data_IF_853610536327
#
_entry.id   IF_853610536327
#
_cell.length_a   1.000
_cell.length_b   1.000
_cell.length_c   1.000
_cell.angle_alpha   90.00
_cell.angle_beta   90.00
_cell.angle_gamma   90.00
#
_symmetry.space_group_name_H-M   'P 1'
#
loop_
_entity.id
_entity.type
_entity.pdbx_description
1 polymer ?
#
# COMPACT_ATOMS: atom_id res chain seq x y z
N UNK A 1 -15.89 -23.80 0.82
CA UNK A 1 -14.69 -22.86 0.70
C UNK A 1 -13.10 -23.18 0.20
N UNK A 2 -12.82 -24.05 0.49
CA UNK A 2 -11.19 -24.48 -0.24
C UNK A 2 -11.06 -24.66 -1.41
N UNK A 3 -12.74 -25.30 -2.06
CA UNK A 3 -12.98 -25.43 -3.75
C UNK A 3 -12.69 -24.15 -4.33
N UNK A 4 -13.63 -23.00 -3.98
CA UNK A 4 -13.74 -21.70 -3.95
C UNK A 4 -12.67 -20.97 -4.40
N UNK A 5 -11.26 -20.91 -3.24
CA UNK A 5 -9.62 -20.91 -3.76
C UNK A 5 -9.61 -21.62 -4.57
N UNK A 6 -9.65 -22.83 -4.89
CA UNK A 6 -8.87 -23.22 -6.03
C UNK A 6 -9.04 -23.20 -7.40
N UNK A 7 -10.67 -23.01 -7.39
CA UNK A 7 -11.47 -22.37 -8.39
C UNK A 7 -10.99 -21.31 -8.82
N UNK A 8 -11.09 -19.84 -7.99
CA UNK A 8 -10.92 -18.32 -8.19
C UNK A 8 -9.91 -17.84 -7.84
N UNK A 9 -9.04 -18.55 -7.06
CA UNK A 9 -7.47 -17.98 -6.55
C UNK A 9 -7.78 -16.54 -5.97
N UNK A 10 -7.08 -15.83 -5.81
CA UNK A 10 -6.99 -14.67 -5.17
C UNK A 10 -8.75 -14.08 -5.13
N UNK A 11 -9.48 -13.76 -6.18
CA UNK A 11 -10.64 -13.31 -5.96
C UNK A 11 -11.53 -13.51 -5.23
N UNK A 12 -11.41 -15.24 -4.58
CA UNK A 12 -12.14 -15.75 -3.23
C UNK A 12 -11.83 -14.75 -2.03
N UNK A 13 -11.22 -14.03 -2.03
CA UNK A 13 -11.10 -13.29 -0.79
C UNK A 13 -11.55 -11.98 -0.78
N UNK A 14 -12.85 -11.87 -1.78
CA UNK A 14 -13.62 -10.51 -2.20
C UNK A 14 -14.67 -11.42 -1.74
N UNK A 15 -15.45 -12.81 -1.97
CA UNK A 15 -16.31 -13.65 -1.65
C UNK A 15 -16.23 -13.45 0.03
N UNK A 16 -15.05 -14.06 0.35
CA UNK A 16 -14.98 -14.25 1.75
C UNK A 16 -15.02 -12.91 2.63
N UNK A 17 -14.85 -11.49 1.82
CA UNK A 17 -14.88 -10.49 2.58
C UNK A 17 -15.95 -9.82 2.94
N UNK A 18 -17.21 -10.12 1.45
CA UNK A 18 -18.56 -9.65 1.68
C UNK A 18 -19.48 -11.19 2.57
N UNK A 19 -18.73 -12.10 3.05
CA UNK A 19 -19.21 -13.14 3.73
C UNK A 19 -20.15 -12.47 4.95
N UNK A 20 -19.70 -11.92 5.91
CA UNK A 20 -20.60 -11.76 7.01
C UNK A 20 -21.95 -10.47 6.72
N UNK A 21 -21.40 -9.55 5.30
CA UNK A 21 -22.65 -9.12 5.12
C UNK A 21 -23.47 -9.97 4.40
N UNK A 22 -23.01 -10.57 3.44
CA UNK A 22 -24.43 -11.95 3.38
C UNK A 22 -25.41 -12.42 3.73
N UNK A 23 -24.54 -12.83 5.16
CA UNK A 23 -25.31 -13.76 5.95
C UNK A 23 -26.15 -12.56 6.96
N UNK A 24 -25.69 -11.59 7.02
CA UNK A 24 -26.45 -10.39 7.96
C UNK A 24 -27.67 -10.09 7.48
N UNK A 25 -27.39 -9.95 5.96
CA UNK A 25 -28.63 -9.62 4.68
C UNK A 25 -29.84 -10.95 4.63
N UNK A 26 -29.08 -11.92 4.75
CA UNK A 26 -29.87 -13.16 4.32
C UNK A 26 -30.30 -13.53 5.96
N UNK A 27 -30.34 -13.18 7.02
CA UNK A 27 -31.18 -13.40 8.29
C UNK A 27 -32.27 -11.66 8.22
N UNK A 28 -32.10 -10.74 7.69
CA UNK A 28 -32.81 -9.26 8.28
C UNK A 28 -34.11 -9.81 6.83
N UNK A 29 -33.30 -10.56 5.65
CA UNK A 29 -34.74 -10.59 4.57
C UNK A 29 -35.68 -11.93 5.42
N UNK A 30 -34.76 -12.61 5.81
CA UNK A 30 -36.01 -14.05 6.50
C UNK A 30 -36.79 -13.81 7.46
N UNK A 31 -36.32 -12.93 8.45
CA UNK A 31 -36.31 -12.98 10.04
C UNK A 31 -37.15 -11.46 10.05
N UNK A 32 -36.51 -10.62 9.79
CA UNK A 32 -37.30 -8.71 9.29
C UNK A 32 -38.01 -8.36 7.83
N UNK A 33 -37.81 -9.12 7.45
CA UNK A 33 -38.86 -8.84 6.21
C UNK A 33 -38.26 -7.75 5.35
N UNK A 34 -37.09 -7.73 5.69
CA UNK A 34 -35.88 -6.06 5.05
C UNK A 34 -35.45 -7.10 4.25
N UNK A 35 -35.67 -6.87 2.61
CA UNK A 35 -34.52 -7.23 1.36
C UNK A 35 -33.76 -6.32 1.05
N UNK A 36 -33.53 -5.20 1.16
CA UNK A 36 -33.16 -3.97 0.84
C UNK A 36 -31.80 -4.41 0.41
N UNK A 37 -31.29 -4.45 1.89
CA UNK A 37 -29.73 -4.67 1.82
C UNK A 37 -28.97 -6.00 1.34
N UNK A 38 -29.73 -6.96 1.24
CA UNK A 38 -29.21 -8.16 0.31
C UNK A 38 -29.28 -7.90 -0.90
N UNK A 39 -30.73 -7.66 -1.41
CA UNK A 39 -30.28 -7.07 -2.84
C UNK A 39 -29.15 -5.93 -3.19
N UNK A 40 -29.20 -5.30 -2.61
CA UNK A 40 -27.77 -4.28 -2.94
C UNK A 40 -26.74 -4.79 -2.48
N UNK A 41 -26.28 -6.13 -2.02
CA UNK A 41 -25.45 -6.60 -1.51
C UNK A 41 -25.19 -7.65 -2.76
N UNK A 42 -25.87 -8.37 -3.24
CA UNK A 42 -26.01 -8.80 -4.43
C UNK A 42 -26.31 -9.17 -5.91
N UNK A 43 -26.57 -7.82 -5.52
CA UNK A 43 -26.44 -6.71 -6.74
C UNK A 43 -24.99 -6.97 -7.69
N UNK A 44 -24.04 -6.26 -6.38
CA UNK A 44 -22.31 -5.87 -6.82
C UNK A 44 -21.77 -7.33 -7.05
N UNK A 45 -22.29 -8.28 -6.71
CA UNK A 45 -21.09 -9.70 -6.76
C UNK A 45 -20.66 -9.88 -8.04
N UNK A 46 -19.71 -10.59 -8.41
CA UNK A 46 -19.38 -11.45 -9.75
C UNK A 46 -20.10 -12.62 -9.78
N UNK A 47 -21.02 -12.89 -11.16
CA UNK A 47 -21.46 -13.81 -11.04
C UNK A 47 -20.56 -15.25 -10.62
N UNK A 48 -19.57 -15.72 -10.50
CA UNK A 48 -18.90 -16.94 -10.42
C UNK A 48 -19.20 -17.01 -8.86
N UNK A 49 -19.20 -15.63 -8.26
CA UNK A 49 -19.15 -16.21 -6.45
C UNK A 49 -20.90 -16.35 -6.49
N UNK A 50 -21.47 -15.98 -6.78
CA UNK A 50 -23.47 -15.65 -6.90
C UNK A 50 -23.70 -17.36 -7.50
N UNK A 51 -22.97 -18.39 -8.28
CA UNK A 51 -22.89 -19.43 -8.36
C UNK A 51 -22.60 -20.82 -7.78
N UNK A 52 -21.39 -20.30 -6.38
CA UNK A 52 -20.48 -20.66 -6.01
C UNK A 52 -20.78 -21.52 -4.83
N UNK A 53 -21.02 -22.77 -4.12
CA UNK A 53 -21.34 -23.30 -3.26
C UNK A 53 -21.76 -22.83 -1.81
N UNK A 54 -20.20 -22.19 -1.29
CA UNK A 54 -20.75 -20.99 -0.88
C UNK A 54 -21.66 -19.74 -0.68
N UNK A 55 -21.88 -19.16 -1.70
CA UNK A 55 -22.75 -18.37 -1.82
C UNK A 55 -24.47 -19.27 -1.71
N UNK A 56 -24.77 -20.21 -2.47
CA UNK A 56 -25.74 -20.92 -1.99
C UNK A 56 -25.44 -21.39 -0.98
N UNK A 57 -24.82 -21.78 -0.01
CA UNK A 57 -24.51 -22.29 1.76
C UNK A 57 -24.81 -21.24 2.44
N UNK A 58 -24.68 -19.65 2.53
CA UNK A 58 -24.32 -18.39 2.87
C UNK A 58 -26.27 -18.35 3.21
N UNK A 59 -26.57 -18.30 2.00
CA UNK A 59 -27.84 -17.53 0.99
C UNK A 59 -29.23 -18.18 1.43
N UNK A 60 -28.85 -19.65 2.29
CA UNK A 60 -29.62 -20.42 2.46
C UNK A 60 -30.67 -19.34 3.68
N UNK A 61 -31.87 -20.17 3.80
CA UNK A 61 -33.55 -19.30 4.20
C UNK A 61 -33.04 -19.62 5.98
N UNK A 62 -32.85 -18.16 6.28
CA UNK A 62 -32.92 -18.64 7.86
C UNK A 62 -34.31 -18.54 8.55
N UNK A 63 -34.70 -19.90 9.27
CA UNK A 63 -35.72 -20.29 9.96
C UNK A 63 -35.83 -19.93 11.26
N UNK A 64 -35.28 -19.52 11.97
CA UNK A 64 -35.50 -18.94 13.12
C UNK A 64 -34.51 -18.48 13.92
N UNK A 65 -34.16 -18.10 14.87
CA UNK A 65 -33.63 -16.84 15.76
C UNK A 65 -31.89 -17.75 15.93
N UNK A 66 -32.07 -19.18 16.45
CA UNK A 66 -30.87 -20.17 16.88
C UNK A 66 -30.02 -20.02 15.66
N UNK A 67 -30.86 -20.49 14.50
CA UNK A 67 -30.18 -20.26 13.17
C UNK A 67 -29.44 -19.36 13.00
N UNK A 68 -30.06 -18.13 13.00
CA UNK A 68 -29.20 -17.16 12.80
C UNK A 68 -28.02 -16.65 13.64
N UNK A 69 -27.95 -17.18 15.17
CA UNK A 69 -26.92 -17.13 16.11
C UNK A 69 -25.98 -18.31 15.73
N UNK A 70 -26.17 -18.95 14.99
CA UNK A 70 -25.43 -20.03 14.33
C UNK A 70 -24.48 -19.27 13.20
N UNK A 71 -24.83 -18.87 12.30
CA UNK A 71 -24.60 -18.41 11.33
C UNK A 71 -23.60 -16.79 11.82
N UNK A 72 -24.24 -16.39 12.45
CA UNK A 72 -23.09 -15.24 13.54
C UNK A 72 -21.68 -15.47 13.65
N UNK A 73 -22.17 -16.66 14.49
CA UNK A 73 -20.75 -17.09 15.26
C UNK A 73 -19.81 -17.80 14.09
N UNK A 74 -20.20 -18.61 13.03
CA UNK A 74 -19.64 -18.60 11.60
C UNK A 74 -18.76 -18.21 10.97
N UNK A 75 -20.04 -16.43 10.44
CA UNK A 75 -18.68 -15.66 10.31
C UNK A 75 -17.78 -15.25 10.74
N UNK A 76 -17.71 -15.48 12.05
CA UNK A 76 -16.51 -14.76 13.20
C UNK A 76 -15.29 -15.64 12.61
N UNK A 77 -15.45 -16.77 11.82
CA UNK A 77 -14.55 -17.52 11.15
C UNK A 77 -13.72 -17.10 9.87
N UNK A 78 -14.25 -15.83 9.03
CA UNK A 78 -13.75 -15.66 7.99
C UNK A 78 -12.72 -15.34 7.63
N UNK A 79 -11.80 -14.81 8.44
CA UNK A 79 -10.24 -14.52 9.10
C UNK A 79 -9.15 -15.94 8.60
N UNK A 80 -10.07 -16.97 9.47
CA UNK A 80 -9.45 -18.22 9.43
C UNK A 80 -9.55 -18.89 8.05
N UNK A 81 -9.55 -17.97 6.80
CA UNK A 81 -9.46 -18.52 5.34
C UNK A 81 -8.39 -17.95 4.96
N UNK A 82 -7.50 -17.39 5.76
CA UNK A 82 -6.21 -17.09 5.28
C UNK A 82 -6.13 -15.32 4.87
N UNK A 83 -5.01 -14.68 4.73
CA UNK A 83 -4.96 -13.03 3.60
C UNK A 83 -4.79 -13.39 2.11
N UNK A 84 -5.35 -12.48 1.68
CA UNK A 84 -4.86 -12.14 0.28
C UNK A 84 -3.53 -11.92 0.46
N UNK A 85 -2.75 -11.92 -1.06
CA UNK A 85 -1.24 -11.68 -1.40
C UNK A 85 -2.18 -9.81 -1.64
N UNK A 86 -1.51 -8.93 -1.36
CA UNK A 86 -1.64 -7.63 -1.39
C UNK A 86 -0.58 -7.16 -2.65
N UNK A 87 -1.59 -6.83 -3.87
CA UNK A 87 -0.76 -6.36 -5.14
C UNK A 87 -0.68 -4.95 -4.82
N UNK A 88 0.30 -4.35 -4.26
CA UNK A 88 0.93 -3.12 -3.95
C UNK A 88 0.68 -1.72 -4.76
N UNK A 89 1.21 -2.28 -6.23
CA UNK A 89 1.08 -1.59 -7.32
C UNK A 89 -0.51 -1.02 -7.45
N UNK A 90 -1.30 -2.00 -7.71
CA UNK A 90 -2.20 -2.03 -7.85
C UNK A 90 -3.36 -0.86 -6.50
N UNK A 91 -3.32 -1.38 -5.58
CA UNK A 91 -3.64 -0.48 -4.59
C UNK A 91 -3.98 0.78 -4.38
N UNK A 92 -1.95 0.91 -4.50
CA UNK A 92 -1.94 2.44 -4.64
C UNK A 92 -2.01 3.08 -5.83
N UNK A 93 -2.23 2.41 -6.65
CA UNK A 93 -2.89 3.64 -8.33
C UNK A 93 -4.24 3.17 -8.03
N UNK A 94 -4.94 2.71 -7.54
CA UNK A 94 -6.84 2.74 -6.97
C UNK A 94 -6.64 4.16 -5.89
N UNK A 95 -5.94 3.86 -4.88
CA UNK A 95 -5.99 4.88 -3.74
C UNK A 95 -5.29 6.48 -4.31
N UNK A 96 -4.61 6.43 -5.35
CA UNK A 96 -4.29 7.69 -5.48
C UNK A 96 -5.64 8.17 -6.75
N UNK A 97 -6.13 7.38 -7.60
CA UNK A 97 -7.41 8.01 -7.97
C UNK A 97 -8.33 7.88 -7.18
N UNK A 98 -8.49 6.98 -5.93
CA UNK A 98 -9.70 7.63 -4.79
C UNK A 98 -9.26 8.66 -3.87
N UNK A 99 -8.00 9.11 -3.93
CA UNK A 99 -7.87 10.65 -3.01
C UNK A 99 -7.93 11.81 -3.33
N UNK A 100 -9.37 12.23 -4.20
CA UNK A 100 -9.23 13.17 -4.50
C UNK A 100 -10.27 14.39 -3.75
N UNK A 101 -10.23 15.54 -3.32
CA UNK A 101 -10.80 16.41 -2.30
C UNK A 101 -12.24 16.13 -3.06
N UNK A 102 -12.45 16.16 -3.94
CA UNK A 102 -13.84 16.10 -4.89
C UNK A 102 -14.74 15.17 -4.17
N UNK A 103 -13.69 13.85 -4.19
CA UNK A 103 -14.66 12.41 -4.06
C UNK A 103 -15.21 12.39 -2.78
N UNK A 104 -14.95 13.25 -1.62
CA UNK A 104 -14.86 13.38 -0.30
C UNK A 104 -15.70 13.96 -0.21
N UNK A 105 -15.96 15.38 -0.63
CA UNK A 105 -16.76 16.63 -0.59
C UNK A 105 -18.04 16.86 -1.41
N UNK A 106 -17.98 15.97 -2.74
CA UNK A 106 -18.68 16.30 -3.65
C UNK A 106 -18.82 17.91 -4.44
N UNK A 107 -17.42 18.71 -4.21
CA UNK A 107 -17.47 19.99 -4.13
C UNK A 107 -15.71 19.83 -4.34
N UNK A 108 -15.73 20.90 -5.37
CA UNK A 108 -14.43 21.70 -6.03
C UNK A 108 -13.67 22.35 -4.72
N UNK A 109 -12.73 22.17 -4.10
CA UNK A 109 -12.63 23.52 -3.01
C UNK A 109 -12.33 24.57 -3.20
N UNK A 110 -12.78 25.56 -2.57
CA UNK A 110 -12.36 26.48 -2.47
C UNK A 110 -10.84 26.94 -3.18
N UNK A 111 -11.54 27.98 -4.76
CA UNK A 111 -10.29 28.43 -5.32
C UNK A 111 -10.64 29.84 -5.85
N UNK A 112 -9.48 30.40 -7.04
CA UNK A 112 -9.60 31.13 -7.45
C UNK A 112 -8.82 31.07 -9.05
N UNK A 113 -9.19 31.42 -10.29
CA UNK A 113 -8.48 31.27 -11.23
C UNK A 113 -8.70 32.56 -12.15
N UNK A 114 -7.13 32.34 -13.05
CA UNK A 114 -6.78 33.47 -13.85
C UNK A 114 -7.64 33.27 -15.57
N UNK A 115 -7.65 34.13 -16.71
CA UNK A 115 -8.80 34.14 -17.89
C UNK A 115 -7.72 33.23 -18.68
N UNK A 116 -6.53 32.85 -17.79
CA UNK A 116 -5.56 31.83 -18.97
C UNK A 116 -5.98 30.64 -18.87
N UNK A 117 -7.05 29.68 -17.66
CA UNK A 117 -7.43 28.63 -17.27
C UNK A 117 -7.37 28.20 -18.48
N UNK A 118 -7.24 26.46 -18.71
CA UNK A 118 -8.02 25.60 -19.59
C UNK A 118 -9.59 25.43 -19.72
N UNK A 119 -10.08 25.80 -20.86
CA UNK A 119 -11.44 25.51 -20.97
C UNK A 119 -12.43 24.42 -20.22
N UNK A 120 -11.81 23.69 -20.83
CA UNK A 120 -12.36 22.44 -19.96
C UNK A 120 -12.51 22.21 -18.47
N UNK A 121 -10.94 22.77 -17.86
CA UNK A 121 -11.19 22.57 -16.37
C UNK A 121 -12.55 23.34 -15.76
N UNK A 122 -12.30 24.67 -16.15
CA UNK A 122 -13.15 25.85 -15.91
C UNK A 122 -14.80 25.06 -16.07
N UNK A 123 -14.86 24.74 -17.34
CA UNK A 123 -16.33 23.80 -17.28
C UNK A 123 -16.81 23.05 -16.12
N UNK A 124 -15.45 22.26 -16.14
CA UNK A 124 -15.98 21.40 -14.87
C UNK A 124 -15.77 21.69 -13.38
N UNK A 125 -15.34 22.79 -13.33
CA UNK A 125 -15.18 23.80 -11.91
C UNK A 125 -16.87 24.49 -11.69
N UNK A 126 -17.55 24.57 -12.89
CA UNK A 126 -18.46 25.82 -13.16
C UNK A 126 -19.66 24.11 -12.86
N UNK A 127 -19.76 23.67 -13.55
CA UNK A 127 -20.56 22.46 -13.12
C UNK A 127 -20.73 21.47 -11.96
N UNK A 128 -19.54 21.90 -11.52
CA UNK A 128 -18.65 21.27 -10.46
C UNK A 128 -19.58 19.81 -10.19
N UNK A 129 -18.59 19.04 -11.01
CA UNK A 129 -18.07 17.56 -12.06
C UNK A 129 -16.53 17.37 -12.07
N UNK A 130 -16.34 16.45 -11.61
CA UNK A 130 -14.67 16.01 -11.47
C UNK A 130 -15.25 15.05 -13.31
N UNK A 131 -13.94 16.08 -14.18
CA UNK A 131 -13.71 16.23 -16.02
C UNK A 131 -12.75 15.05 -15.88
N UNK A 132 -11.97 14.42 -14.89
CA UNK A 132 -10.47 13.52 -15.32
C UNK A 132 -11.20 11.93 -15.50
N UNK A 133 -11.47 11.89 -16.68
CA UNK A 133 -11.85 10.46 -17.36
C UNK A 133 -10.78 10.01 -17.98
N UNK A 134 -10.67 8.37 -18.15
CA UNK A 134 -9.71 7.59 -19.21
C UNK A 134 -9.80 8.37 -20.42
N UNK A 135 -10.41 9.28 -21.37
CA UNK A 135 -10.16 9.89 -22.08
C UNK A 135 -9.18 10.72 -22.80
N UNK A 136 -9.83 11.50 -21.17
CA UNK A 136 -9.12 13.29 -21.13
C UNK A 136 -8.22 13.40 -19.42
N UNK A 137 -7.10 12.79 -20.06
CA UNK A 137 -6.50 12.92 -18.74
C UNK A 137 -6.14 14.31 -18.52
N UNK A 138 -6.02 14.95 -17.38
CA UNK A 138 -5.85 16.20 -17.05
C UNK A 138 -3.80 16.18 -17.01
N UNK A 139 -4.02 17.34 -17.58
CA UNK A 139 -2.44 17.87 -17.47
C UNK A 139 -1.69 18.46 -16.10
N UNK A 140 -0.81 18.30 -15.38
CA UNK A 140 -0.68 19.04 -13.81
C UNK A 140 -0.19 21.10 -14.58
N UNK A 141 0.09 21.01 -16.10
CA UNK A 141 0.37 22.35 -16.25
C UNK A 141 -1.04 22.87 -16.36
N UNK A 142 -2.16 22.13 -16.92
CA UNK A 142 -3.53 22.55 -16.69
C UNK A 142 -3.96 23.65 -15.77
N UNK A 143 -3.25 22.80 -14.14
CA UNK A 143 -3.67 23.55 -13.44
C UNK A 143 -2.68 24.82 -12.74
N UNK A 144 -1.59 25.28 -13.37
CA UNK A 144 -1.03 26.30 -13.31
C UNK A 144 -1.64 27.67 -12.64
N UNK A 145 -2.67 27.46 -13.21
CA UNK A 145 -3.77 29.15 -13.19
C UNK A 145 -4.84 28.82 -11.98
N UNK A 146 -4.71 27.70 -11.42
CA UNK A 146 -5.95 28.08 -10.14
C UNK A 146 -4.76 27.83 -8.63
N UNK A 147 -5.45 28.76 -8.12
CA UNK A 147 -4.96 29.38 -6.56
C UNK A 147 -6.12 28.68 -5.38
N UNK A 148 -5.59 28.01 -4.83
CA UNK A 148 -6.85 27.05 -3.83
C UNK A 148 -6.94 28.18 -2.17
N UNK A 149 -7.80 28.18 -2.48
CA UNK A 149 -8.02 29.15 -0.98
C UNK A 149 -7.82 28.41 0.50
N UNK A 150 -7.82 28.19 1.60
CA UNK A 150 -7.48 27.87 2.69
C UNK A 150 -9.39 26.80 3.04
N UNK A 151 -9.05 25.91 2.55
CA UNK A 151 -9.79 24.44 3.01
C UNK A 151 -10.04 23.89 4.48
N UNK A 152 -8.55 24.27 4.87
CA UNK A 152 -8.90 23.62 6.01
C UNK A 152 -8.19 24.30 7.18
N UNK A 153 -8.82 24.28 8.29
CA UNK A 153 -7.79 24.83 9.33
C UNK A 153 -7.34 23.80 10.32
N UNK A 154 -6.17 24.32 10.53
CA UNK A 154 -5.07 23.88 11.36
C UNK A 154 -5.51 23.81 12.85
N UNK A 155 -5.81 22.14 13.22
CA UNK A 155 -6.05 22.26 14.90
C UNK A 155 -4.60 22.56 15.80
N UNK A 156 -4.29 23.61 16.29
CA UNK A 156 -2.54 24.08 16.72
C UNK A 156 -2.96 23.46 18.43
N UNK A 157 -4.19 22.46 18.83
CA UNK A 157 -3.87 21.82 19.92
C UNK A 157 -4.25 20.52 19.94
N UNK A 158 -3.13 19.93 19.42
CA UNK A 158 -2.83 18.76 18.91
C UNK A 158 -2.54 17.57 20.17
N UNK A 159 -3.24 16.53 20.76
CA UNK A 159 -2.90 15.80 22.12
C UNK A 159 -1.22 14.95 21.54
N UNK A 160 -0.58 14.70 22.60
CA UNK A 160 0.91 14.51 21.79
C UNK A 160 0.39 13.15 22.33
N UNK A 161 -0.18 12.67 23.09
CA UNK A 161 -0.47 10.94 22.69
C UNK A 161 -0.71 10.38 21.22
N UNK A 162 -1.97 11.83 20.36
CA UNK A 162 -1.97 11.76 19.09
C UNK A 162 -0.83 11.27 17.93
N UNK A 163 0.26 12.55 18.52
CA UNK A 163 1.36 12.31 18.07
C UNK A 163 2.17 11.22 17.94
N UNK A 164 2.73 10.81 19.63
CA UNK A 164 3.02 9.65 20.09
C UNK A 164 2.65 8.31 20.10
N UNK A 165 2.89 7.62 18.75
CA UNK A 165 2.88 6.19 18.75
C UNK A 165 3.97 5.44 18.67
N UNK A 166 4.44 4.48 18.99
CA UNK A 166 4.90 3.07 18.17
C UNK A 166 4.21 2.85 16.94
N UNK A 167 4.92 3.20 16.02
CA UNK A 167 4.48 3.33 14.98
C UNK A 167 6.19 3.43 14.05
N UNK A 168 6.36 2.82 12.55
CA UNK A 168 7.50 2.71 11.96
C UNK A 168 7.31 4.21 11.01
N UNK A 169 8.50 4.67 11.41
CA UNK A 169 8.43 5.88 10.53
C UNK A 169 9.36 5.68 9.37
N UNK A 170 9.18 6.43 8.00
CA UNK A 170 9.79 6.63 7.22
C UNK A 170 11.42 7.02 7.32
N UNK A 171 12.19 7.08 7.37
CA UNK A 171 13.72 7.43 7.37
C UNK A 171 13.85 8.82 6.57
N UNK A 172 14.67 9.90 6.87
CA UNK A 172 14.83 10.81 5.58
C UNK A 172 15.23 10.44 4.40
N UNK A 173 15.29 10.92 3.01
CA UNK A 173 15.42 10.65 1.95
C UNK A 173 16.71 10.50 1.92
N UNK A 174 17.56 11.40 2.53
CA UNK A 174 19.20 10.88 2.33
C UNK A 174 19.68 9.69 3.09
N UNK A 175 18.61 9.20 4.18
CA UNK A 175 19.05 8.27 4.79
C UNK A 175 18.29 6.63 4.05
N UNK A 176 17.28 6.47 3.57
CA UNK A 176 16.62 5.21 2.62
C UNK A 176 17.59 4.87 2.10
N UNK A 177 18.64 5.20 1.23
CA UNK A 177 19.69 3.98 0.73
C UNK A 177 19.95 3.29 1.58
N UNK A 178 20.35 3.83 3.07
CA UNK A 178 21.00 2.54 3.81
C UNK A 178 19.96 1.81 4.48
N UNK A 179 18.97 1.99 4.77
CA UNK A 179 17.82 0.98 4.67
C UNK A 179 17.27 0.34 3.93
N UNK A 180 16.71 0.50 3.23
CA UNK A 180 16.13 -0.31 1.70
C UNK A 180 17.44 -0.94 0.88
N UNK A 181 18.33 -0.52 0.39
CA UNK A 181 19.41 -0.37 -0.36
C UNK A 181 20.36 -1.47 -0.05
N UNK A 182 20.78 -2.09 0.82
CA UNK A 182 22.21 -2.70 0.74
C UNK A 182 22.65 -3.66 0.01
N UNK A 183 21.79 -4.04 -0.69
CA UNK A 183 22.00 -4.89 -1.89
C UNK A 183 22.43 -3.95 -3.05
N UNK A 184 21.76 -2.54 -3.73
CA UNK A 184 22.41 -1.68 -4.85
C UNK A 184 23.64 -0.99 -4.15
N UNK A 185 23.77 -0.94 -3.24
CA UNK A 185 25.18 -0.60 -1.91
C UNK A 185 26.32 -1.23 -2.67
N UNK A 186 25.32 -3.00 -2.40
CA UNK A 186 26.96 -3.82 -2.37
C UNK A 186 27.46 -3.54 -4.36
N UNK A 187 25.94 -3.00 -5.22
CA UNK A 187 26.48 -3.24 -6.34
C UNK A 187 26.95 -1.64 -7.44
N UNK A 188 27.03 -0.74 -5.98
CA UNK A 188 27.76 0.32 -6.61
C UNK A 188 29.04 0.44 -6.15
N UNK A 189 29.20 -0.44 -4.98
CA UNK A 189 30.90 -0.52 -4.09
C UNK A 189 31.53 -1.24 -5.11
N UNK A 190 30.93 -2.52 -5.95
CA UNK A 190 31.58 -3.07 -6.87
C UNK A 190 32.33 -2.17 -8.35
N UNK A 191 31.49 -1.38 -8.67
CA UNK A 191 31.38 -0.63 -9.34
C UNK A 191 32.54 0.91 -9.67
N UNK A 192 32.51 1.17 -8.15
CA UNK A 192 33.79 2.28 -7.79
C UNK A 192 34.71 1.29 -7.45
N UNK A 193 35.02 0.42 -6.89
CA UNK A 193 36.23 -0.57 -6.67
C UNK A 193 37.11 -0.50 -7.58
N UNK A 194 36.11 -0.97 -8.89
CA UNK A 194 36.80 -1.26 -10.37
C UNK A 194 37.62 0.07 -10.76
N UNK A 195 36.97 1.11 -10.77
CA UNK A 195 37.10 2.49 -11.80
C UNK A 195 38.32 3.42 -10.74
N UNK A 196 38.34 3.22 -9.24
CA UNK A 196 39.64 3.80 -8.80
C UNK A 196 41.10 3.06 -8.78
N UNK A 197 41.24 1.89 -9.50
CA UNK A 197 42.49 1.15 -9.26
C UNK A 197 43.23 0.90 -10.49
N UNK A 198 42.26 1.72 -11.63
CA UNK A 198 43.01 2.06 -13.04
C UNK A 198 43.68 2.91 -13.89
N UNK A 199 43.10 4.04 -12.83
CA UNK A 199 43.95 5.79 -12.94
C UNK A 199 45.27 5.81 -12.34
N UNK A 200 45.86 5.19 -11.08
CA UNK A 200 47.16 5.37 -10.89
C UNK A 200 48.33 4.55 -11.84
N UNK A 201 48.09 3.95 -12.74
CA UNK A 201 49.05 2.92 -13.46
C UNK A 201 50.09 3.63 -14.56
N UNK A 202 49.58 5.40 -15.07
CA UNK A 202 50.46 5.98 -16.04
C UNK A 202 51.07 6.55 -15.31
N UNK A 203 51.24 7.54 -14.37
CA UNK A 203 51.85 8.62 -14.11
C UNK A 203 52.75 8.04 -13.48
N UNK A 204 54.37 7.59 -12.91
CA UNK A 204 55.48 7.99 -12.96
C UNK A 204 56.38 7.60 -14.00
N UNK A 205 56.97 7.94 -14.66
CA UNK A 205 58.80 7.58 -14.41
C UNK A 205 59.29 9.17 -15.19
N UNK A 206 59.34 10.38 -14.23
CA UNK A 206 60.64 11.17 -14.00
C UNK A 206 60.80 12.29 -13.36
N UNK A 207 62.13 11.94 -12.65
CA UNK A 207 62.61 12.86 -11.71
C UNK A 207 62.67 12.83 -10.48
N UNK A 208 63.94 11.86 -10.31
CA UNK A 208 65.08 11.84 -8.95
C UNK A 208 64.50 13.72 -8.55
N UNK A 209 65.11 13.40 -6.90
CA UNK A 209 65.16 14.39 -6.34
C UNK A 209 65.13 13.72 -4.68
N UNK A 210 66.25 13.38 -4.54
CA UNK A 210 66.15 13.14 -2.84
C UNK A 210 66.08 14.53 -1.68
N UNK A 211 65.29 13.82 -0.61
CA UNK A 211 65.05 14.74 0.31
C UNK A 211 64.52 14.13 1.71
N UNK A 212 65.02 14.12 3.05
CA UNK A 212 64.85 13.22 4.10
C UNK A 212 63.47 13.67 4.92
N UNK A 213 63.47 12.41 5.30
CA UNK A 213 62.87 12.26 6.90
C UNK A 213 61.46 13.06 6.77
N UNK A 214 60.43 12.53 7.38
CA UNK A 214 60.06 12.54 8.79
C UNK A 214 58.83 11.71 9.05
N UNK A 215 58.97 10.81 10.07
CA UNK A 215 58.22 10.20 11.58
C UNK A 215 56.47 9.69 10.96
N UNK A 216 56.74 8.64 11.19
CA UNK A 216 55.71 7.50 11.95
C UNK A 216 54.44 8.62 12.53
N UNK A 217 53.32 7.75 12.28
CA UNK A 217 52.39 7.40 13.37
C UNK A 217 51.03 7.04 12.89
N UNK A 218 50.70 5.95 13.13
CA UNK A 218 49.25 5.50 13.63
C UNK A 218 48.26 5.15 12.46
N UNK A 219 48.14 3.97 12.30
CA UNK A 219 46.86 3.10 12.15
C UNK A 219 46.28 1.49 12.69
N UNK A 220 46.94 1.68 13.18
CA UNK A 220 46.66 0.42 14.38
C UNK A 220 45.22 -0.51 13.68
N UNK A 221 45.67 -1.64 12.88
CA UNK A 221 44.60 -2.05 12.47
C UNK A 221 43.82 -2.95 13.53
N UNK A 222 42.65 -2.77 14.24
CA UNK A 222 41.80 -3.88 15.11
C UNK A 222 41.75 -4.91 14.44
N UNK A 223 42.40 -6.26 14.55
CA UNK A 223 41.59 -7.69 14.63
C UNK A 223 39.82 -7.15 14.89
N UNK A 224 38.87 -7.59 14.34
CA UNK A 224 37.75 -8.32 14.17
C UNK A 224 38.23 -9.84 14.11
N UNK A 225 37.75 -10.44 15.42
CA UNK A 225 37.41 -11.74 15.59
C UNK A 225 36.33 -12.19 15.01
N UNK A 226 36.33 -12.96 14.00
CA UNK A 226 35.33 -14.20 13.28
C UNK A 226 34.75 -14.92 14.11
N UNK A 227 33.34 -14.73 14.22
CA UNK A 227 32.97 -15.60 15.51
C UNK A 227 32.56 -16.54 14.33
N UNK A 228 32.60 -17.83 15.23
CA UNK A 228 32.21 -19.29 14.69
C UNK A 228 30.95 -19.59 14.21
N UNK A 229 30.30 -20.05 13.12
CA UNK A 229 28.60 -20.50 12.54
C UNK A 229 28.81 -21.36 13.51
N UNK A 230 27.51 -20.85 13.82
CA UNK A 230 26.69 -21.91 14.79
C UNK A 230 25.66 -22.52 14.17
N UNK A 231 26.29 -24.02 14.59
CA UNK A 231 25.57 -25.09 13.65
C UNK A 231 24.18 -25.40 14.68
N UNK A 232 22.82 -24.99 14.16
CA UNK A 232 21.67 -25.20 14.12
C UNK A 232 20.96 -26.33 13.89
N UNK A 233 21.20 -27.08 15.09
CA UNK A 233 20.47 -28.88 14.97
C UNK A 233 19.18 -29.13 14.40
N UNK A 234 18.96 -29.54 14.22
CA UNK A 234 17.89 -30.99 13.64
C UNK A 234 17.09 -30.94 14.61
N UNK A 235 16.07 -30.30 14.16
CA UNK A 235 14.67 -31.06 15.45
C UNK A 235 13.14 -31.11 14.73
N UNK A 236 13.79 -32.50 14.46
CA UNK A 236 12.30 -33.34 14.34
C UNK A 236 11.64 -33.23 14.84
N UNK A 237 10.23 -33.39 14.63
CA UNK A 237 8.94 -34.13 15.10
C UNK A 237 8.02 -33.35 16.22
N UNK A 238 6.88 -33.64 15.88
CA UNK A 238 5.56 -33.11 16.16
C UNK A 238 5.23 -31.86 15.83
N UNK A 239 4.27 -30.89 15.33
CA UNK A 239 2.81 -32.41 15.34
C UNK A 239 2.00 -32.48 14.08
#
# INVERSE_FOLDING_TARGET
>A
MRELMIQTGQQAHTAFKMWPSLVIGSILRDLEDSEEFFNTITADLPIEIKMSSLFTYETHRVLDPTQAMLYLEQIGLWKSMGHPVVDMDSTTSTWIKKGTFYKRHNKWPDLTYSDHMNPHILECILENKWGDTTSLKWNPIDFQHIQLEKNFEFNYQIDTIDIISDKAIIPSASEWIYEYDTKALKTRSLARGIQVCDKNKHIEHDKIGDNESVVDDLLQESDILEEPLRSDSNVKDQW
#
